data_IF_400316117287
#
_entry.id   IF_400316117287
#
_cell.length_a   1.000
_cell.length_b   1.000
_cell.length_c   1.000
_cell.angle_alpha   90.00
_cell.angle_beta   90.00
_cell.angle_gamma   90.00
#
_symmetry.space_group_name_H-M   'P 1'
#
loop_
_entity.id
_entity.type
_entity.pdbx_description
1 polymer ?
#
# COMPACT_ATOMS: atom_id res chain seq x y z
N UNK A 1 0.92 16.28 4.72
CA UNK A 1 -0.59 15.40 4.68
C UNK A 1 -0.76 15.69 3.04
N UNK A 2 -1.43 15.00 2.61
CA UNK A 2 -1.83 14.07 1.32
C UNK A 2 -2.62 15.53 0.86
N UNK A 3 -1.84 15.71 -0.75
CA UNK A 3 -2.69 16.74 -2.23
C UNK A 3 -3.02 16.18 -3.00
N UNK A 4 -2.47 15.10 -3.18
CA UNK A 4 -3.30 14.41 -4.59
C UNK A 4 -3.42 12.81 -4.32
N UNK A 5 -4.45 12.04 -4.26
CA UNK A 5 -5.15 10.92 -3.53
C UNK A 5 -5.43 10.43 -5.03
N UNK A 6 -4.69 8.90 -5.82
CA UNK A 6 -5.27 8.40 -6.75
C UNK A 6 -6.09 6.95 -6.42
N UNK A 7 -7.42 6.45 -7.02
CA UNK A 7 -8.26 5.68 -6.68
C UNK A 7 -8.71 5.07 -8.44
N UNK A 8 -7.62 4.29 -8.31
CA UNK A 8 -7.89 3.41 -9.70
C UNK A 8 -9.05 2.22 -9.82
N UNK A 9 -9.87 2.72 -10.66
CA UNK A 9 -11.56 1.81 -10.98
C UNK A 9 -11.29 1.19 -11.92
N UNK A 10 -12.19 -0.41 -12.32
CA UNK A 10 -12.40 -1.27 -13.24
C UNK A 10 -13.46 -1.00 -14.07
N UNK A 11 -14.39 -0.24 -13.09
CA UNK A 11 -15.93 0.15 -13.23
C UNK A 11 -17.02 -1.39 -12.46
N UNK A 12 -16.44 -2.00 -12.30
CA UNK A 12 -16.73 -3.45 -11.62
C UNK A 12 -17.68 -3.15 -10.89
N UNK A 13 -17.49 -2.52 -9.79
CA UNK A 13 -18.37 -2.11 -8.14
C UNK A 13 -17.35 -2.53 -7.05
N UNK A 14 -16.57 -3.20 -6.75
CA UNK A 14 -15.86 -4.45 -6.32
C UNK A 14 -14.72 -3.22 -5.73
N UNK A 15 -14.70 -2.13 -6.43
CA UNK A 15 -13.79 -0.97 -6.32
C UNK A 15 -14.37 0.47 -5.55
N UNK A 16 -15.79 0.20 -4.78
CA UNK A 16 -16.64 1.18 -4.78
C UNK A 16 -15.66 1.79 -2.80
N UNK A 17 -15.56 0.46 -2.60
CA UNK A 17 -15.53 0.56 -0.88
C UNK A 17 -13.86 1.38 -0.95
N UNK A 18 -13.23 1.29 -1.56
CA UNK A 18 -12.04 1.73 -1.84
C UNK A 18 -12.00 3.45 -1.95
N UNK A 19 -12.81 3.61 -3.38
CA UNK A 19 -13.05 4.83 -3.94
C UNK A 19 -14.05 5.60 -2.20
N UNK A 20 -14.73 4.99 -1.67
CA UNK A 20 -15.13 5.97 -0.43
C UNK A 20 -14.27 6.03 0.55
N UNK A 21 -13.16 5.54 0.79
CA UNK A 21 -12.10 5.41 1.34
C UNK A 21 -10.98 6.17 1.19
N UNK A 22 -10.50 6.49 -0.13
CA UNK A 22 -10.11 7.47 -1.13
C UNK A 22 -10.49 8.62 -0.52
N UNK A 23 -12.22 8.94 -0.86
CA UNK A 23 -12.54 10.40 -1.01
C UNK A 23 -12.97 10.64 0.74
N UNK A 24 -13.27 9.78 1.67
CA UNK A 24 -12.84 10.70 2.87
C UNK A 24 -12.04 10.62 2.96
N UNK A 25 -10.69 10.32 2.92
CA UNK A 25 -9.15 10.44 3.19
C UNK A 25 -9.08 12.21 2.09
N UNK A 26 -9.22 12.45 1.26
CA UNK A 26 -9.51 13.44 0.41
C UNK A 26 -10.17 14.76 1.30
N UNK A 27 -11.22 14.59 1.55
CA UNK A 27 -12.07 15.72 2.38
C UNK A 27 -11.25 15.52 3.67
N UNK A 28 -10.77 15.00 4.35
CA UNK A 28 -10.41 15.12 5.21
C UNK A 28 -9.19 16.01 5.51
N UNK A 29 -8.22 15.85 4.37
CA UNK A 29 -6.81 15.61 4.15
C UNK A 29 -7.07 16.88 3.42
N UNK A 30 -7.97 17.50 2.79
CA UNK A 30 -8.49 18.83 1.64
C UNK A 30 -7.16 18.09 0.45
N UNK A 31 -7.01 16.68 0.20
CA UNK A 31 -6.50 16.70 -1.26
C UNK A 31 -7.48 15.99 -2.18
N UNK A 32 -6.73 16.22 -3.86
CA UNK A 32 -7.40 16.26 -4.87
C UNK A 32 -7.71 14.67 -4.62
N UNK A 33 -9.05 13.86 -5.10
CA UNK A 33 -9.42 12.70 -5.39
C UNK A 33 -8.84 12.89 -7.19
N UNK A 34 -8.29 11.50 -7.79
CA UNK A 34 -8.24 11.10 -9.19
C UNK A 34 -8.68 9.97 -8.98
N UNK A 35 -9.67 9.97 -9.89
CA UNK A 35 -10.62 8.53 -10.50
C UNK A 35 -9.76 8.25 -11.85
N UNK A 36 -8.87 6.87 -11.65
CA UNK A 36 -8.21 6.94 -12.82
C UNK A 36 -9.22 5.01 -13.83
N UNK A 37 -8.95 5.36 -14.64
CA UNK A 37 -9.08 3.98 -15.59
C UNK A 37 -8.38 3.59 -16.51
N UNK A 38 -7.91 2.61 -16.79
CA UNK A 38 -7.02 2.44 -17.59
C UNK A 38 -7.83 0.76 -18.40
N UNK A 39 -8.02 1.14 -19.86
CA UNK A 39 -8.48 0.33 -20.65
C UNK A 39 -7.57 -0.71 -21.29
N UNK A 40 -7.48 -1.67 -21.12
CA UNK A 40 -6.64 -2.71 -21.42
C UNK A 40 -6.68 -3.14 -22.80
N UNK A 41 -5.23 -2.91 -23.59
CA UNK A 41 -5.56 -2.54 -25.12
C UNK A 41 -4.90 -3.86 -25.95
N UNK A 42 -4.70 -5.22 -25.53
CA UNK A 42 -4.75 -6.47 -26.30
C UNK A 42 -6.20 -7.10 -26.43
N UNK A 43 -7.24 -6.47 -26.19
CA UNK A 43 -8.00 -7.79 -26.56
C UNK A 43 -8.40 -7.58 -28.48
N UNK A 44 -8.11 -6.36 -29.38
CA UNK A 44 -8.09 -6.21 -30.49
C UNK A 44 -7.52 -6.86 -31.56
N UNK A 45 -6.23 -6.62 -31.24
CA UNK A 45 -5.17 -7.03 -32.20
C UNK A 45 -5.32 -8.02 -33.06
N UNK A 46 -5.90 -9.04 -32.92
CA UNK A 46 -6.72 -10.37 -33.56
C UNK A 46 -7.37 -9.74 -35.02
N UNK A 47 -8.56 -8.40 -34.48
CA UNK A 47 -9.64 -8.24 -35.52
C UNK A 47 -8.99 -7.27 -36.31
N UNK A 48 -7.28 -6.86 -36.32
CA UNK A 48 -7.21 -5.38 -37.81
C UNK A 48 -6.57 -6.05 -38.80
N UNK A 49 -6.37 -7.50 -39.25
CA UNK A 49 -5.87 -8.38 -40.15
C UNK A 49 -6.48 -7.75 -41.51
N UNK A 50 -7.61 -7.15 -41.56
CA UNK A 50 -8.24 -6.96 -42.77
C UNK A 50 -8.68 -5.27 -42.40
N UNK A 51 -8.73 -4.27 -43.60
CA UNK A 51 -9.36 -2.95 -43.64
C UNK A 51 -10.87 -3.01 -42.97
N UNK A 52 -11.45 -4.04 -43.68
CA UNK A 52 -13.14 -4.00 -42.09
C UNK A 52 -12.89 -4.32 -40.79
N UNK A 53 -11.91 -5.19 -40.77
CA UNK A 53 -11.85 -5.82 -39.22
C UNK A 53 -11.14 -4.61 -38.63
N UNK A 54 -10.33 -3.55 -39.25
CA UNK A 54 -9.51 -2.56 -38.47
C UNK A 54 -10.65 -1.72 -38.25
N UNK A 55 -11.88 -0.98 -39.72
CA UNK A 55 -12.36 -0.22 -39.30
C UNK A 55 -13.67 -0.66 -37.88
N UNK A 56 -14.11 -1.99 -37.72
CA UNK A 56 -15.08 -2.51 -36.49
C UNK A 56 -14.09 -2.88 -35.34
N UNK A 57 -12.49 -3.07 -35.59
CA UNK A 57 -11.81 -2.56 -34.13
C UNK A 57 -11.88 -1.41 -33.45
N UNK A 58 -11.90 -0.22 -34.47
CA UNK A 58 -11.69 0.94 -34.37
C UNK A 58 -13.03 1.72 -33.58
N UNK A 59 -14.17 1.10 -34.03
CA UNK A 59 -15.45 1.55 -33.45
C UNK A 59 -15.86 0.74 -32.22
N UNK A 60 -15.75 -0.30 -32.07
CA UNK A 60 -15.95 -1.07 -30.38
C UNK A 60 -14.55 -0.62 -29.87
N UNK A 61 -13.41 -0.48 -29.87
CA UNK A 61 -13.03 0.47 -29.17
C UNK A 61 -13.21 1.97 -28.70
N UNK A 62 -13.76 2.67 -29.90
CA UNK A 62 -14.48 3.85 -29.45
C UNK A 62 -15.60 4.02 -28.27
N UNK A 63 -16.43 2.67 -29.24
CA UNK A 63 -18.14 2.51 -27.93
C UNK A 63 -17.54 2.26 -26.96
N UNK A 64 -16.28 1.12 -26.26
CA UNK A 64 -16.13 0.99 -25.11
C UNK A 64 -15.18 2.07 -24.30
N UNK A 65 -14.70 3.01 -24.94
CA UNK A 65 -13.78 4.47 -24.77
C UNK A 65 -14.93 5.36 -23.85
N UNK A 66 -16.24 5.34 -25.02
CA UNK A 66 -17.64 6.17 -24.71
C UNK A 66 -18.27 5.66 -23.45
N UNK A 67 -18.20 4.20 -23.16
CA UNK A 67 -19.01 3.95 -22.08
C UNK A 67 -18.06 3.75 -20.68
N UNK A 68 -16.82 3.69 -20.98
CA UNK A 68 -15.69 3.85 -19.73
C UNK A 68 -16.12 5.36 -19.68
N UNK A 69 -15.62 6.31 -20.07
CA UNK A 69 -15.40 7.88 -19.85
C UNK A 69 -17.23 7.82 -18.98
N UNK A 70 -18.26 7.60 -19.39
CA UNK A 70 -19.75 7.80 -18.99
C UNK A 70 -19.78 7.27 -17.68
N UNK A 71 -19.37 6.02 -17.38
CA UNK A 71 -19.65 5.22 -16.05
C UNK A 71 -18.43 6.21 -14.86
N UNK A 72 -17.47 6.53 -15.87
CA UNK A 72 -16.20 7.19 -14.83
C UNK A 72 -17.00 8.71 -14.04
N UNK A 73 -17.74 9.55 -15.52
CA UNK A 73 -18.06 10.81 -14.85
C UNK A 73 -19.70 10.54 -13.91
N UNK A 74 -20.15 9.62 -13.97
CA UNK A 74 -21.68 9.22 -13.20
C UNK A 74 -20.87 8.53 -11.71
N UNK A 75 -19.91 8.06 -12.53
CA UNK A 75 -18.92 7.73 -10.82
C UNK A 75 -18.61 9.05 -9.59
N UNK A 76 -17.78 10.13 -10.87
CA UNK A 76 -17.68 11.00 -9.84
C UNK A 76 -18.64 12.08 -9.52
N UNK A 77 -19.51 12.13 -10.06
CA UNK A 77 -20.87 12.69 -9.58
C UNK A 77 -21.61 12.06 -8.50
N UNK A 78 -21.32 10.88 -8.26
CA UNK A 78 -22.04 10.50 -7.32
C UNK A 78 -20.77 10.98 -5.92
N UNK A 79 -19.61 10.92 -6.20
CA UNK A 79 -18.69 11.21 -4.99
C UNK A 79 -18.64 12.58 -4.67
N UNK A 80 -18.98 13.81 -5.63
CA UNK A 80 -19.29 15.38 -5.17
C UNK A 80 -20.96 15.11 -4.44
N UNK A 81 -21.37 13.74 -4.89
CA UNK A 81 -22.98 14.83 -3.75
C UNK A 81 -22.61 14.51 -2.81
N UNK A 82 -21.40 13.17 -2.38
CA UNK A 82 -21.55 12.86 -1.06
C UNK A 82 -20.13 13.33 0.02
N UNK A 83 -19.20 14.29 -0.65
CA UNK A 83 -18.13 14.71 -0.44
C UNK A 83 -17.82 16.23 -1.09
N UNK A 84 -17.13 17.06 -0.27
CA UNK A 84 -16.65 18.22 -0.79
C UNK A 84 -14.86 18.34 -1.20
N UNK A 85 -14.61 17.08 -1.67
CA UNK A 85 -13.47 16.98 -1.69
C UNK A 85 -13.44 17.17 -3.46
N UNK A 86 -12.30 17.70 -4.25
CA UNK A 86 -12.24 18.12 -5.45
C UNK A 86 -12.44 16.71 -6.19
N UNK A 87 -13.32 15.94 -6.74
CA UNK A 87 -12.55 14.96 -7.78
C UNK A 87 -12.63 14.98 -9.39
N UNK A 88 -11.63 14.25 -9.48
CA UNK A 88 -11.16 14.60 -11.15
C UNK A 88 -11.35 13.02 -11.18
N UNK A 89 -11.65 12.71 -12.65
CA UNK A 89 -11.46 12.12 -14.11
C UNK A 89 -10.48 11.95 -14.58
N UNK A 90 -9.89 10.63 -14.88
CA UNK A 90 -9.25 10.03 -16.59
C UNK A 90 -8.89 9.22 -16.56
N UNK A 91 -9.21 8.94 -18.10
CA UNK A 91 -9.11 7.30 -18.80
C UNK A 91 -7.76 7.25 -19.79
N UNK A 92 -7.19 6.49 -19.69
CA UNK A 92 -6.13 5.94 -19.96
C UNK A 92 -6.42 4.57 -20.79
N UNK A 93 -5.54 4.40 -22.17
CA UNK A 93 -5.49 2.90 -22.57
C UNK A 93 -3.85 2.31 -22.45
N UNK A 94 -3.39 0.75 -21.95
CA UNK A 94 -2.14 0.62 -21.94
C UNK A 94 -2.40 -0.60 -21.24
N UNK A 95 -0.97 -1.39 -20.58
CA UNK A 95 -0.30 -1.90 -19.91
C UNK A 95 -1.04 -1.34 -18.62
N UNK A 96 -2.02 -1.81 -17.96
CA UNK A 96 -2.86 -1.24 -16.49
C UNK A 96 -1.61 -0.95 -15.86
N UNK A 97 -0.81 -1.71 -14.97
CA UNK A 97 0.01 -1.54 -14.02
C UNK A 97 0.45 -0.48 -14.21
N UNK A 98 1.38 -0.39 -15.61
CA UNK A 98 1.99 0.58 -15.85
C UNK A 98 1.61 2.11 -16.32
N UNK A 99 0.80 2.07 -17.32
CA UNK A 99 -0.05 2.95 -16.94
C UNK A 99 -0.25 3.69 -15.59
N UNK A 100 -0.38 3.04 -14.46
CA UNK A 100 -0.90 3.33 -13.41
C UNK A 100 -0.30 4.15 -12.81
N UNK A 101 1.29 3.42 -12.94
CA UNK A 101 2.19 3.59 -12.17
C UNK A 101 3.41 5.31 -12.83
N UNK A 102 3.08 5.09 -13.87
CA UNK A 102 3.61 6.30 -14.83
C UNK A 102 2.53 7.59 -14.24
N UNK A 103 1.09 7.31 -13.86
CA UNK A 103 0.38 8.26 -14.04
C UNK A 103 0.37 8.80 -12.79
N UNK A 104 0.47 8.19 -11.88
CA UNK A 104 0.86 8.20 -10.61
C UNK A 104 1.87 9.27 -10.12
N UNK A 105 3.27 9.00 -10.67
CA UNK A 105 4.43 9.83 -10.77
C UNK A 105 4.29 10.69 -11.72
N UNK A 106 3.70 11.19 -12.94
CA UNK A 106 3.53 12.13 -13.49
C UNK A 106 2.72 13.19 -12.70
N UNK A 107 1.87 12.64 -11.89
CA UNK A 107 0.45 13.66 -10.99
C UNK A 107 1.00 14.09 -9.75
N UNK A 108 2.03 13.46 -9.42
CA UNK A 108 2.60 14.02 -7.78
C UNK A 108 2.02 13.40 -6.85
N UNK A 109 1.31 11.99 -7.28
CA UNK A 109 0.55 10.92 -6.22
C UNK A 109 0.77 10.79 -4.94
N UNK A 110 0.54 11.17 -3.52
CA UNK A 110 1.09 10.65 -2.80
C UNK A 110 0.65 9.65 -1.98
N UNK A 111 -0.81 8.99 -2.58
CA UNK A 111 -1.22 8.16 -2.17
C UNK A 111 -2.18 7.13 -2.56
N UNK A 112 -2.04 5.94 -3.41
CA UNK A 112 -2.57 5.23 -4.22
C UNK A 112 -3.88 4.41 -3.02
N UNK A 113 -5.25 4.23 -2.97
CA UNK A 113 -6.01 4.04 -2.55
C UNK A 113 -6.67 3.00 -3.36
N UNK A 114 -6.48 1.63 -3.01
CA UNK A 114 -7.02 0.39 -4.21
C UNK A 114 -7.57 -0.94 -3.96
N UNK A 115 -8.48 -1.47 -4.34
CA UNK A 115 -9.22 -2.36 -3.67
C UNK A 115 -8.40 -3.62 -4.06
N UNK A 116 -8.30 -5.16 -3.45
CA UNK A 116 -7.95 -6.41 -3.43
C UNK A 116 -8.40 -7.01 -5.09
N UNK A 117 -9.50 -6.70 -5.04
CA UNK A 117 -10.33 -7.50 -6.55
C UNK A 117 -10.81 -6.45 -7.54
N UNK A 118 -10.88 -6.91 -8.97
CA UNK A 118 -11.33 -6.47 -9.80
C UNK A 118 -12.77 -7.06 -10.79
N UNK A 119 -12.78 -7.42 -12.13
CA UNK A 119 -13.59 -7.82 -12.50
C UNK A 119 -13.30 -9.58 -12.27
N UNK A 120 -12.49 -9.95 -11.96
CA UNK A 120 -11.91 -11.15 -12.03
C UNK A 120 -12.48 -12.06 -10.83
N UNK A 121 -13.06 -11.05 -9.63
CA UNK A 121 -13.89 -12.14 -8.61
C UNK A 121 -13.11 -13.39 -8.08
N UNK A 122 -12.10 -14.05 -8.47
CA UNK A 122 -11.85 -15.06 -7.65
C UNK A 122 -11.36 -15.32 -6.51
N UNK A 123 -11.95 -16.00 -5.25
CA UNK A 123 -11.31 -16.21 -3.96
C UNK A 123 -10.44 -14.82 -3.33
N UNK A 124 -11.67 -14.89 -2.20
CA UNK A 124 -11.18 -13.58 -0.96
C UNK A 124 -10.46 -13.23 -0.69
N UNK A 125 -8.99 -13.96 -0.32
CA UNK A 125 -7.76 -14.01 -0.04
C UNK A 125 -6.61 -13.33 -1.26
N UNK A 126 -6.77 -13.48 -2.80
CA UNK A 126 -6.09 -13.36 -3.76
C UNK A 126 -5.54 -11.53 -3.74
N UNK A 127 -4.68 -10.94 -4.20
CA UNK A 127 -4.52 -9.69 -4.45
C UNK A 127 -4.59 -9.82 -6.11
N UNK A 128 -5.21 -8.93 -6.59
CA UNK A 128 -5.27 -8.35 -8.00
C UNK A 128 -4.08 -8.66 -8.29
N UNK A 129 -4.14 -8.87 -9.78
CA UNK A 129 -2.55 -8.70 -10.79
C UNK A 129 -2.01 -6.81 -10.98
N UNK A 130 -3.46 -6.16 -10.50
CA UNK A 130 -2.92 -4.63 -10.60
C UNK A 130 -2.40 -3.99 -9.02
N UNK A 131 -3.05 -4.81 -8.59
CA UNK A 131 -2.45 -4.21 -6.97
C UNK A 131 -1.09 -4.93 -6.57
N UNK A 132 -1.29 -6.21 -7.28
CA UNK A 132 0.24 -6.47 -6.57
C UNK A 132 1.41 -5.93 -7.34
N UNK A 133 0.86 -5.57 -8.98
CA UNK A 133 2.08 -4.52 -10.00
C UNK A 133 2.32 -4.01 -9.19
N UNK A 134 1.17 -2.80 -9.23
CA UNK A 134 1.32 -1.68 -8.39
C UNK A 134 2.68 -1.75 -6.77
N UNK A 135 1.82 -2.38 -6.10
CA UNK A 135 2.82 -2.95 -4.97
C UNK A 135 4.36 -3.03 -5.19
N UNK A 136 4.39 -3.56 -6.53
CA UNK A 136 6.04 -3.96 -6.56
C UNK A 136 6.86 -2.79 -6.87
N UNK A 137 5.88 -2.49 -8.31
CA UNK A 137 6.87 -0.94 -8.73
C UNK A 137 7.26 0.27 -8.54
N UNK A 138 5.60 0.83 -8.13
CA UNK A 138 5.69 1.94 -7.25
C UNK A 138 6.47 2.01 -5.69
N UNK A 139 7.18 3.73 -5.46
CA UNK A 139 7.52 3.86 -3.90
C UNK A 139 6.60 4.72 -3.46
N UNK A 140 5.11 4.96 -4.51
CA UNK A 140 4.11 5.42 -3.56
C UNK A 140 3.61 4.40 -2.56
N UNK A 141 3.39 5.52 -1.54
CA UNK A 141 2.38 4.36 -0.84
C UNK A 141 1.04 3.88 -1.52
N UNK A 142 0.64 2.20 -1.05
CA UNK A 142 -0.47 2.02 -1.91
C UNK A 142 -1.27 1.38 -0.37
N UNK A 143 -2.44 1.95 -0.26
CA UNK A 143 -3.71 1.59 0.89
C UNK A 143 -4.34 0.15 0.01
N UNK A 144 -4.26 -0.49 0.58
CA UNK A 144 -5.01 -1.92 -0.21
C UNK A 144 -6.91 -1.95 0.73
N UNK A 145 -7.59 -1.46 0.26
CA UNK A 145 -8.92 -1.70 0.59
C UNK A 145 -9.44 -2.95 0.76
N UNK A 146 -9.92 -3.76 1.97
CA UNK A 146 -10.33 -5.05 1.47
C UNK A 146 -11.84 -4.70 1.94
N UNK A 147 -13.53 -5.20 1.57
CA UNK A 147 -14.23 -5.29 1.29
C UNK A 147 -14.46 -5.50 2.89
N UNK A 148 -15.49 -5.23 3.35
CA UNK A 148 -16.14 -5.12 5.37
C UNK A 148 -16.45 -6.78 5.16
N UNK A 149 -15.80 -7.27 6.27
CA UNK A 149 -17.07 -8.70 6.40
C UNK A 149 -18.22 -8.55 7.09
N UNK A 150 -18.95 -7.49 7.26
CA UNK A 150 -20.13 -7.01 7.34
C UNK A 150 -20.43 -6.22 6.41
N UNK A 151 -21.48 -6.13 5.77
CA UNK A 151 -22.57 -5.06 5.29
C UNK A 151 -24.18 -4.88 5.56
N UNK A 152 -23.94 -4.32 7.05
CA UNK A 152 -24.65 -3.78 7.56
C UNK A 152 -24.81 -2.34 7.64
N UNK A 153 -24.32 -1.85 7.04
CA UNK A 153 -24.11 0.15 6.21
C UNK A 153 -23.07 -0.01 5.20
N UNK A 154 -23.96 -0.09 4.16
CA UNK A 154 -22.78 0.57 2.74
C UNK A 154 -22.22 1.71 2.91
N UNK A 155 -23.33 2.64 3.52
CA UNK A 155 -23.12 3.89 3.23
C UNK A 155 -21.88 4.81 4.12
N UNK A 156 -21.47 4.28 5.33
CA UNK A 156 -20.22 4.90 5.42
C UNK A 156 -19.25 3.83 5.75
N UNK A 157 -18.12 4.53 4.97
CA UNK A 157 -17.03 3.54 5.01
C UNK A 157 -16.12 3.76 6.61
N UNK A 158 -15.72 2.51 6.55
CA UNK A 158 -15.46 2.58 8.36
C UNK A 158 -13.77 2.99 8.28
N UNK A 159 -13.63 3.83 9.30
CA UNK A 159 -12.54 4.68 9.60
C UNK A 159 -11.34 3.66 10.51
N UNK A 160 -10.47 4.08 9.96
CA UNK A 160 -8.95 3.27 10.69
C UNK A 160 -8.86 3.63 11.81
N UNK A 161 -9.47 2.93 12.48
CA UNK A 161 -9.14 3.65 14.12
C UNK A 161 -7.87 2.85 15.18
N UNK A 162 -7.53 1.66 14.75
CA UNK A 162 -6.77 1.00 15.35
C UNK A 162 -5.35 0.48 14.22
N UNK A 163 -4.25 1.04 14.05
CA UNK A 163 -3.38 0.21 13.43
C UNK A 163 -1.94 -0.56 13.83
N UNK A 164 -2.22 -1.70 13.19
CA UNK A 164 -1.01 -2.11 13.86
C UNK A 164 0.26 -1.87 13.03
N UNK A 165 1.46 -1.98 13.43
CA UNK A 165 2.76 -1.69 12.76
C UNK A 165 3.72 -2.52 12.84
N UNK A 166 3.68 -3.89 12.19
CA UNK A 166 5.12 -4.74 12.87
C UNK A 166 6.19 -3.69 12.11
N UNK A 167 7.24 -3.90 12.74
CA UNK A 167 8.32 -3.39 12.86
C UNK A 167 9.68 -4.86 13.55
N UNK A 168 10.74 -5.07 12.63
CA UNK A 168 11.97 -5.92 12.58
C UNK A 168 12.74 -5.35 13.77
N UNK A 169 13.31 -3.87 13.54
CA UNK A 169 13.98 -3.44 14.16
C UNK A 169 15.16 -2.93 12.99
N UNK A 170 14.46 -3.18 11.64
CA UNK A 170 15.24 -2.29 10.31
C UNK A 170 14.91 -0.84 10.16
N UNK A 171 15.93 -0.11 9.79
CA UNK A 171 15.64 1.22 9.01
C UNK A 171 14.45 1.41 8.00
N UNK A 172 14.65 -0.09 7.31
CA UNK A 172 13.49 0.10 6.04
C UNK A 172 12.59 -0.26 6.43
N UNK A 173 11.83 -1.13 7.61
CA UNK A 173 10.79 -0.86 8.16
C UNK A 173 10.52 0.52 9.01
N UNK A 174 11.44 0.97 8.90
CA UNK A 174 10.50 2.25 10.01
C UNK A 174 10.25 3.10 9.29
N UNK A 175 10.71 3.17 7.34
CA UNK A 175 10.23 3.82 6.53
C UNK A 175 8.99 3.74 6.08
N UNK A 176 7.66 3.02 7.22
CA UNK A 176 6.42 3.44 6.58
C UNK A 176 5.58 4.24 7.79
N UNK A 177 6.88 4.83 9.08
CA UNK A 177 6.23 5.43 10.36
C UNK A 177 6.14 6.76 9.73
N UNK A 178 6.72 7.79 8.90
CA UNK A 178 6.00 9.10 8.53
C UNK A 178 4.48 8.57 7.70
N UNK A 179 4.46 7.81 7.20
CA UNK A 179 2.92 7.61 6.24
C UNK A 179 2.36 7.18 7.37
N UNK A 180 2.34 6.27 8.35
CA UNK A 180 1.05 5.75 9.31
C UNK A 180 0.79 6.86 10.27
N UNK A 181 2.15 7.65 10.09
CA UNK A 181 1.63 8.98 11.33
C UNK A 181 1.24 10.20 10.32
N UNK A 182 1.21 9.77 9.27
CA UNK A 182 0.26 11.29 8.44
C UNK A 182 -1.13 10.57 8.70
N UNK A 183 -1.65 9.36 8.39
CA UNK A 183 -3.05 8.79 8.41
C UNK A 183 -3.60 8.23 9.55
N UNK A 184 -2.74 8.10 10.98
CA UNK A 184 -3.21 8.32 12.12
C UNK A 184 -3.65 9.44 12.40
N UNK A 185 -3.32 10.79 12.19
CA UNK A 185 -3.51 11.77 12.67
C UNK A 185 -5.11 12.26 11.97
N UNK A 186 -5.04 11.85 10.71
CA UNK A 186 -5.96 11.90 9.68
C UNK A 186 -7.04 11.53 10.39
N UNK A 187 -7.60 9.84 10.85
CA UNK A 187 -8.09 9.28 11.08
C UNK A 187 -8.34 8.80 12.49
N UNK A 188 -7.57 10.18 13.53
CA UNK A 188 -7.40 10.02 14.78
C UNK A 188 -7.21 8.58 15.26
N UNK A 189 -6.60 7.37 14.64
CA UNK A 189 -6.14 6.46 15.40
C UNK A 189 -4.99 6.38 16.06
N UNK A 190 -4.63 5.51 16.71
CA UNK A 190 -4.11 4.55 17.88
C UNK A 190 -3.20 3.63 16.88
N UNK A 191 -2.25 3.85 16.80
CA UNK A 191 -1.04 3.18 16.49
C UNK A 191 -0.47 1.75 17.47
N UNK A 192 -0.25 0.68 16.92
CA UNK A 192 0.46 -0.09 17.59
C UNK A 192 1.40 -1.04 17.35
N UNK A 193 2.35 -0.44 17.63
CA UNK A 193 3.79 -0.96 17.23
C UNK A 193 4.54 -2.21 17.57
N UNK A 194 4.42 -3.46 16.89
CA UNK A 194 4.47 -4.84 17.20
C UNK A 194 5.58 -5.18 16.83
N UNK A 195 6.21 -6.14 17.76
CA UNK A 195 7.77 -6.66 17.18
C UNK A 195 7.29 -8.24 17.60
N UNK A 196 7.90 -9.12 16.40
CA UNK A 196 7.65 -10.82 16.55
C UNK A 196 8.86 -11.33 16.33
N UNK A 197 8.69 -12.11 17.85
CA UNK A 197 10.11 -12.42 18.06
C UNK A 197 10.11 -14.40 17.40
N UNK A 198 11.04 -14.71 16.47
CA UNK A 198 11.09 -16.13 16.54
C UNK A 198 12.20 -16.64 17.36
N UNK A 199 11.56 -18.31 18.22
CA UNK A 199 12.35 -18.60 18.78
C UNK A 199 13.36 -18.98 18.34
N UNK A 200 14.51 -19.18 18.74
CA UNK A 200 16.16 -19.28 17.88
C UNK A 200 16.17 -21.03 18.78
N UNK A 201 16.43 -22.11 18.00
CA UNK A 201 17.19 -22.46 18.94
C UNK A 201 18.89 -22.49 19.20
N UNK A 202 18.60 -22.38 20.39
CA UNK A 202 20.44 -21.75 21.02
C UNK A 202 21.13 -23.12 21.16
N UNK A 203 22.07 -23.68 20.83
CA UNK A 203 23.53 -25.16 21.52
C UNK A 203 23.76 -24.31 22.40
N UNK A 204 23.95 -25.43 23.22
CA UNK A 204 24.29 -25.35 25.07
C UNK A 204 25.62 -24.53 25.02
N UNK A 205 26.44 -24.56 23.88
CA UNK A 205 27.35 -23.19 24.00
C UNK A 205 26.77 -21.55 24.56
N UNK A 206 26.10 -21.19 23.32
CA UNK A 206 25.72 -19.90 23.24
C UNK A 206 24.85 -19.33 24.53
N UNK A 207 24.90 -20.41 25.56
CA UNK A 207 23.89 -19.65 26.62
C UNK A 207 24.93 -19.46 27.66
N UNK A 208 24.73 -17.79 27.38
CA UNK A 208 25.69 -17.06 28.61
C UNK A 208 25.82 -17.26 29.93
N UNK A 209 24.38 -17.43 30.47
CA UNK A 209 23.51 -17.55 31.89
C UNK A 209 22.26 -18.62 31.92
N UNK A 210 22.63 -19.92 31.86
CA UNK A 210 22.06 -20.83 32.10
C UNK A 210 20.49 -20.70 33.34
N UNK A 211 20.75 -19.49 34.05
CA UNK A 211 19.28 -19.17 34.70
C UNK A 211 18.48 -18.14 33.91
N UNK A 212 19.07 -17.59 32.86
CA UNK A 212 18.18 -16.86 32.54
C UNK A 212 17.66 -17.59 31.53
N UNK A 213 16.21 -17.39 31.09
CA UNK A 213 15.76 -17.33 29.75
C UNK A 213 16.43 -16.83 28.34
N UNK A 214 16.90 -17.63 27.27
CA UNK A 214 17.71 -16.54 26.44
C UNK A 214 16.44 -15.46 25.60
N UNK A 215 15.34 -15.47 26.17
CA UNK A 215 14.28 -14.48 25.39
C UNK A 215 14.02 -13.41 26.47
N UNK A 216 14.55 -13.70 26.94
CA UNK A 216 14.95 -11.97 28.20
C UNK A 216 15.58 -11.47 27.83
N UNK A 217 16.82 -11.19 27.05
CA UNK A 217 17.53 -10.35 26.15
C UNK A 217 17.22 -10.06 25.22
N UNK A 218 16.40 -10.73 24.54
CA UNK A 218 15.97 -10.37 23.01
C UNK A 218 14.31 -9.63 23.30
N UNK A 219 13.45 -10.10 24.28
CA UNK A 219 12.37 -9.15 24.62
C UNK A 219 12.89 -7.94 25.13
N UNK A 220 14.12 -7.57 25.70
CA UNK A 220 14.28 -6.39 26.62
C UNK A 220 14.90 -5.24 25.68
N UNK A 221 15.24 -6.66 24.61
CA UNK A 221 16.19 -5.18 23.48
C UNK A 221 14.92 -5.08 22.40
N UNK A 222 14.19 -5.75 22.54
CA UNK A 222 12.83 -5.61 21.31
C UNK A 222 11.81 -4.49 21.99
N UNK A 223 11.59 -4.61 23.55
CA UNK A 223 11.14 -3.47 24.40
C UNK A 223 12.10 -1.97 24.18
N UNK A 224 13.56 -1.61 24.33
CA UNK A 224 13.64 -1.18 24.26
C UNK A 224 13.84 -0.34 23.18
N UNK A 225 13.86 -0.76 22.03
CA UNK A 225 13.29 -0.64 20.61
C UNK A 225 12.28 -0.20 20.29
N UNK A 226 11.26 -0.72 20.70
CA UNK A 226 9.74 -0.38 20.70
C UNK A 226 9.68 0.86 21.28
N UNK A 227 10.03 1.19 22.33
CA UNK A 227 9.55 2.37 23.23
C UNK A 227 10.55 3.70 22.51
N UNK A 228 11.47 3.62 22.01
CA UNK A 228 12.30 4.32 21.50
C UNK A 228 11.38 4.79 20.08
N UNK A 229 10.72 3.93 19.21
CA UNK A 229 10.56 5.01 18.44
C UNK A 229 9.15 5.21 18.38
N UNK A 230 8.11 4.28 19.32
CA UNK A 230 6.92 4.65 20.32
C UNK A 230 6.95 6.20 20.52
N UNK A 231 8.03 7.04 21.16
CA UNK A 231 8.20 7.67 22.13
C UNK A 231 8.42 9.21 21.24
N UNK A 232 8.94 8.86 19.72
CA UNK A 232 9.17 9.80 18.61
C UNK A 232 7.95 9.83 18.03
N UNK A 233 6.87 9.02 18.16
CA UNK A 233 5.97 8.99 17.50
C UNK A 233 4.65 9.96 18.50
N UNK A 234 4.58 9.86 20.17
CA UNK A 234 3.77 10.27 21.16
C UNK A 234 4.12 11.69 21.03
N UNK A 235 5.48 11.94 20.19
CA UNK A 235 5.68 13.41 20.15
C UNK A 235 5.16 14.52 19.59
N UNK A 236 4.69 13.70 18.01
CA UNK A 236 3.84 14.31 17.51
C UNK A 236 2.20 14.01 17.29
N UNK A 237 1.76 13.75 19.04
CA UNK A 237 0.59 14.00 19.18
C UNK A 237 -0.54 12.83 18.74
N UNK A 238 0.13 11.44 18.40
CA UNK A 238 -0.93 10.00 18.59
C UNK A 238 -0.85 9.01 19.75
N UNK A 239 -1.69 8.58 20.00
CA UNK A 239 -1.67 7.64 20.97
C UNK A 239 -1.01 6.80 20.24
N UNK A 240 0.16 5.80 21.20
CA UNK A 240 1.11 4.41 20.21
C UNK A 240 1.15 4.19 21.82
N UNK A 241 0.94 2.40 21.22
CA UNK A 241 1.29 1.08 22.42
C UNK A 241 2.12 0.11 21.51
N UNK A 242 2.71 -0.40 22.56
CA UNK A 242 3.89 -1.13 21.78
C UNK A 242 3.62 -2.87 22.66
N UNK A 243 3.54 -3.50 21.94
CA UNK A 243 3.71 -5.29 22.38
C UNK A 243 4.85 -6.04 21.54
N UNK A 244 4.92 -7.43 21.75
CA UNK A 244 5.73 -8.18 21.42
C UNK A 244 5.36 -9.57 21.53
N UNK A 245 5.06 -10.40 20.43
CA UNK A 245 4.95 -11.89 20.40
C UNK A 245 5.52 -12.87 19.82
N UNK A 246 6.01 -13.87 20.37
CA UNK A 246 6.69 -14.92 20.17
C UNK A 246 5.94 -15.79 19.30
N UNK A 247 6.90 -16.36 17.93
CA UNK A 247 6.35 -17.13 17.69
C UNK A 247 7.01 -17.19 16.02
N UNK A 248 6.89 -18.85 15.55
CA UNK A 248 7.58 -19.09 14.59
C UNK A 248 7.13 -18.92 13.05
N UNK A 249 6.27 -18.70 12.66
CA UNK A 249 5.44 -17.83 11.64
C UNK A 249 5.12 -16.29 11.84
N UNK A 250 6.11 -15.32 11.64
CA UNK A 250 5.80 -14.04 11.65
C UNK A 250 4.56 -13.88 11.12
N UNK A 251 4.43 -13.77 9.80
CA UNK A 251 2.92 -13.20 8.85
C UNK A 251 1.43 -13.93 9.62
N UNK A 252 1.77 -15.10 10.16
CA UNK A 252 0.37 -15.38 11.08
C UNK A 252 0.52 -14.76 12.68
N UNK A 253 1.44 -14.64 13.03
CA UNK A 253 1.80 -14.12 14.33
C UNK A 253 1.44 -12.65 14.17
N UNK A 254 1.48 -11.78 12.98
CA UNK A 254 1.20 -10.52 12.95
C UNK A 254 -0.34 -11.05 12.76
N UNK A 255 -1.10 -11.69 11.67
CA UNK A 255 -2.70 -11.73 11.56
C UNK A 255 -3.12 -11.94 12.48
N UNK A 256 -2.76 -12.91 13.62
CA UNK A 256 -3.25 -13.17 14.76
C UNK A 256 -3.55 -12.30 15.57
N UNK A 257 -2.54 -11.06 15.79
CA UNK A 257 -2.48 -10.69 16.72
C UNK A 257 -3.25 -9.43 16.56
N UNK A 258 -3.20 -9.06 15.19
CA UNK A 258 -4.56 -7.48 14.62
C UNK A 258 -5.52 -8.12 14.90
N UNK A 259 -6.02 -9.11 15.11
CA UNK A 259 -7.57 -9.94 14.83
C UNK A 259 -7.47 -9.53 16.39
N UNK A 260 -6.55 -10.02 17.19
CA UNK A 260 -7.43 -10.22 19.11
C UNK A 260 -7.69 -8.78 19.06
N UNK A 261 -6.31 -7.91 18.70
CA UNK A 261 -6.44 -6.48 19.29
C UNK A 261 -7.80 -6.02 18.44
N UNK A 262 -8.42 -6.36 17.49
CA UNK A 262 -9.85 -5.94 16.81
C UNK A 262 -9.26 -4.84 15.76
N UNK A 263 -7.73 -5.40 15.20
CA UNK A 263 -7.05 -4.00 14.66
C UNK A 263 -8.11 -3.98 13.14
N UNK A 264 -7.96 -2.34 12.53
CA UNK A 264 -8.92 -2.17 11.49
C UNK A 264 -7.97 -2.32 10.00
N UNK A 265 -6.46 -1.90 10.36
CA UNK A 265 -5.62 -1.62 9.19
C UNK A 265 -4.23 -2.69 10.16
N UNK A 266 -3.43 -3.12 9.19
CA UNK A 266 -2.01 -3.48 9.06
C UNK A 266 -1.16 -2.59 8.43
N UNK A 267 0.18 -1.53 8.67
CA UNK A 267 0.78 -1.13 8.11
C UNK A 267 2.35 -1.23 7.76
N UNK A 268 2.38 -2.21 6.91
CA UNK A 268 3.44 -2.37 6.56
C UNK A 268 4.70 -2.37 5.65
N UNK A 269 5.66 -1.92 5.51
CA UNK A 269 6.99 -2.08 4.65
C UNK A 269 7.26 -3.19 3.67
N UNK A 270 7.67 -3.26 2.36
CA UNK A 270 7.73 -4.80 1.73
C UNK A 270 9.21 -5.34 2.03
N UNK A 271 10.11 -4.54 2.54
CA UNK A 271 11.45 -5.07 2.94
C UNK A 271 11.29 -4.67 4.25
N UNK A 272 12.46 -5.67 5.01
CA UNK A 272 13.24 -5.40 6.13
C UNK A 272 14.15 -6.20 6.35
N UNK A 273 14.91 -6.68 8.06
CA UNK A 273 15.74 -7.17 7.78
C UNK A 273 16.85 -8.33 6.62
N UNK A 274 15.72 -9.02 6.12
CA UNK A 274 16.16 -9.97 5.31
C UNK A 274 16.55 -9.26 3.62
N UNK A 275 16.59 -7.78 3.22
CA UNK A 275 16.01 -7.63 2.38
C UNK A 275 18.08 -7.85 1.33
N UNK A 276 17.31 -9.34 0.70
CA UNK A 276 18.35 -9.64 -0.22
C UNK A 276 17.88 -9.27 -1.35
N UNK A 277 18.80 -8.57 -2.57
CA UNK A 277 18.16 -7.72 -3.30
C UNK A 277 17.86 -8.31 -4.42
N UNK A 278 17.13 -9.50 -4.17
CA UNK A 278 16.88 -10.62 -5.42
C UNK A 278 15.58 -10.73 -4.99
N UNK A 279 14.70 -10.27 -3.98
CA UNK A 279 13.42 -10.80 -3.62
C UNK A 279 12.61 -9.45 -3.75
N UNK A 280 11.85 -9.14 -4.76
CA UNK A 280 11.09 -7.95 -5.03
C UNK A 280 10.33 -7.72 -3.95
N UNK A 281 9.70 -8.02 -3.19
CA UNK A 281 8.83 -8.59 -1.95
C UNK A 281 9.06 -8.63 -0.69
N UNK A 282 8.84 -8.51 0.20
CA UNK A 282 9.18 -9.12 1.25
C UNK A 282 8.82 -10.05 2.08
N UNK A 283 8.97 -11.76 2.17
CA UNK A 283 8.28 -12.52 2.35
C UNK A 283 7.53 -12.61 3.63
N UNK A 284 7.77 -11.40 4.57
CA UNK A 284 6.90 -11.65 5.63
C UNK A 284 5.29 -10.66 5.12
N UNK A 285 5.71 -9.38 4.15
CA UNK A 285 4.93 -8.56 4.15
C UNK A 285 3.34 -9.04 2.54
N UNK A 286 4.25 -10.02 1.92
CA UNK A 286 3.86 -10.65 1.00
C UNK A 286 2.51 -12.11 2.02
N UNK A 287 3.21 -12.49 2.69
CA UNK A 287 2.30 -13.69 3.28
C UNK A 287 1.12 -12.86 4.36
N UNK A 288 1.55 -11.63 4.90
CA UNK A 288 0.47 -11.09 5.54
C UNK A 288 -0.74 -10.32 4.66
N UNK A 289 -0.17 -10.16 3.30
CA UNK A 289 -1.45 -9.32 2.50
C UNK A 289 -2.50 -10.64 1.81
N UNK A 290 -1.74 -12.12 1.75
CA UNK A 290 -2.45 -13.10 1.33
C UNK A 290 -3.22 -13.82 2.40
N UNK A 291 -2.83 -13.46 4.08
CA UNK A 291 -3.42 -13.84 4.64
C UNK A 291 -4.02 -13.16 5.43
N UNK A 292 -4.03 -11.96 5.75
CA UNK A 292 -5.58 -11.17 6.54
C UNK A 292 -6.65 -10.67 5.38
N UNK A 293 -7.27 -10.65 6.61
CA UNK A 293 -8.35 -9.94 6.35
C UNK A 293 -8.78 -8.26 6.33
N UNK A 294 -7.44 -7.86 7.02
CA UNK A 294 -7.77 -6.43 6.81
C UNK A 294 -7.37 -5.81 5.97
N UNK A 295 -7.56 -4.30 5.69
CA UNK A 295 -6.84 -3.31 4.60
C UNK A 295 -5.84 -2.91 5.15
N UNK A 296 -4.71 -3.20 4.10
CA UNK A 296 -3.18 -2.82 4.69
C UNK A 296 -2.90 -1.62 4.03
N UNK A 297 -1.78 -1.17 4.85
CA UNK A 297 -0.88 0.15 3.97
C UNK A 297 0.32 -0.45 3.82
N UNK A 298 0.81 0.00 2.61
CA UNK A 298 1.98 -1.04 2.04
C UNK A 298 3.18 0.11 1.33
N UNK A 299 3.63 0.36 1.80
CA UNK A 299 5.19 1.19 1.16
C UNK A 299 6.13 0.18 0.98
N UNK A 300 6.81 0.60 -0.10
CA UNK A 300 8.32 -0.40 -1.23
C UNK A 300 9.17 1.57 -0.51
N UNK A 301 10.19 0.54 0.51
CA UNK A 301 11.32 1.31 0.80
C UNK A 301 12.13 1.98 0.03
N UNK A 302 12.73 3.02 -0.54
CA UNK A 302 14.13 3.46 -1.15
C UNK A 302 14.97 2.98 -0.12
N UNK A 303 16.23 1.79 -0.82
CA UNK A 303 17.42 1.75 -0.70
C UNK A 303 18.48 2.82 -0.70
N UNK A 304 18.62 3.08 0.44
CA UNK A 304 19.64 4.15 0.50
C UNK A 304 20.91 4.21 0.02
N UNK A 305 21.20 2.70 -0.38
CA UNK A 305 22.28 2.27 -0.92
C UNK A 305 22.22 3.05 -2.74
N UNK A 306 21.12 3.58 -3.26
CA UNK A 306 21.07 3.77 -4.35
C UNK A 306 20.77 5.29 -4.46
N UNK A 307 21.21 5.86 -3.40
CA UNK A 307 21.02 7.47 -3.33
C UNK A 307 22.31 8.18 -3.57
N UNK A 308 23.26 7.52 -2.75
CA UNK A 308 24.65 7.69 -3.41
C UNK A 308 25.21 7.52 -4.59
N UNK A 309 24.58 6.73 -5.49
CA UNK A 309 25.14 6.30 -6.65
C UNK A 309 24.61 7.30 -7.80
N UNK A 310 23.63 8.15 -7.85
CA UNK A 310 23.24 8.84 -8.42
C UNK A 310 23.55 10.19 -7.89
N UNK A 311 23.86 10.91 -6.85
CA UNK A 311 24.50 11.88 -6.67
C UNK A 311 25.76 12.38 -6.98
N UNK A 312 26.96 11.15 -7.77
CA UNK A 312 28.33 11.09 -8.16
C UNK A 312 28.25 11.06 -9.63
N UNK A 313 27.29 10.62 -10.20
CA UNK A 313 27.19 10.68 -11.81
C UNK A 313 27.30 12.42 -11.94
N UNK A 314 26.01 13.21 -11.67
CA UNK A 314 25.45 14.20 -12.32
C UNK A 314 27.40 15.49 -12.08
N UNK A 315 28.57 15.09 -11.34
CA UNK A 315 29.73 15.90 -10.96
C UNK A 315 30.50 15.73 -11.44
N UNK A 316 30.86 15.21 -12.66
CA UNK A 316 32.03 15.00 -13.82
C UNK A 316 31.67 15.51 -14.98
N UNK A 317 31.03 17.06 -15.86
CA UNK A 317 31.37 17.38 -16.71
C UNK A 317 31.87 19.18 -16.30
N UNK A 318 33.28 18.96 -16.04
CA UNK A 318 33.94 20.16 -15.97
C UNK A 318 35.48 20.25 -17.12
N UNK A 319 35.12 20.83 -18.00
CA UNK A 319 36.34 21.52 -19.32
C UNK A 319 37.09 20.89 -19.66
N UNK A 320 37.33 20.17 -20.84
CA UNK A 320 38.46 20.02 -21.70
C UNK A 320 38.12 21.11 -22.68
N UNK A 321 38.65 22.47 -22.69
CA UNK A 321 39.40 23.25 -23.67
C UNK A 321 41.21 22.90 -24.13
N UNK A 322 40.68 22.76 -25.11
CA UNK A 322 42.15 22.48 -26.08
C UNK A 322 42.51 24.06 -26.11
N UNK A 323 44.09 23.80 -25.98
CA UNK A 323 45.06 25.05 -26.86
C UNK A 323 45.19 24.75 -28.08
#
# INVERSE_FOLDING_TARGET
MYKVIMAPTDGSGFDREAIRVALRIAEQSGAKLKLVRVLATGSFFGMAATAEGTAIAAEVVQSERDTALTELYALAAECRVISNAEVTVDLHAGPIGDVLEGYARRNEVDLIVISTHGRSGFSRLSLGSVTDSLIRHTTIPVLVVKPPTSYLNPQVSQAFRRIVVPLDGSTLAEQILPRVLALAKLEEAEITLLNVLIPKSYSQQEIEDPTLPWWDKDISRAQSYLFRVAGKLRRNGVTVTTDIVIGENVASAIGDFAAREKADMIAIATHGRGGLARLIRGSVADAVMHSSRLSMLVFKPENVAQMGATASEDGVRADLIPA
#
